data_IF_075496306496
#
_entry.id   IF_075496306496
#
_cell.length_a   1.000
_cell.length_b   1.000
_cell.length_c   1.000
_cell.angle_alpha   90.00
_cell.angle_beta   90.00
_cell.angle_gamma   90.00
#
_symmetry.space_group_name_H-M   'P 1'
#
loop_
_entity.id
_entity.type
_entity.pdbx_description
1 polymer ?
#
# COMPACT_ATOMS: atom_id res chain seq x y z
N UNK A 1 21.71 -36.74 -39.15
CA UNK A 1 21.59 -36.17 -37.59
C UNK A 1 21.75 -34.77 -37.35
N UNK A 2 21.40 -33.61 -37.94
CA UNK A 2 21.92 -32.38 -37.82
C UNK A 2 20.26 -31.77 -37.38
N UNK A 3 19.23 -32.20 -38.06
CA UNK A 3 17.96 -31.51 -37.98
C UNK A 3 17.44 -31.18 -36.56
N UNK A 4 17.59 -32.36 -35.99
CA UNK A 4 16.91 -32.80 -34.61
C UNK A 4 17.54 -31.76 -33.53
N UNK A 5 18.85 -31.36 -34.20
CA UNK A 5 19.85 -30.30 -32.90
C UNK A 5 18.93 -29.01 -33.08
N UNK A 6 18.95 -28.63 -34.04
CA UNK A 6 18.18 -27.23 -34.42
C UNK A 6 16.69 -27.16 -33.72
N UNK A 7 15.86 -28.13 -34.01
CA UNK A 7 14.48 -28.71 -33.44
C UNK A 7 14.47 -28.44 -32.25
N UNK A 8 15.55 -29.32 -31.96
CA UNK A 8 15.30 -29.33 -29.66
C UNK A 8 15.86 -27.93 -29.43
N UNK A 9 16.88 -27.13 -30.01
CA UNK A 9 17.51 -25.77 -29.63
C UNK A 9 16.30 -24.81 -30.03
N UNK A 10 15.32 -24.72 -30.80
CA UNK A 10 14.24 -24.02 -30.88
C UNK A 10 13.10 -23.84 -29.95
N UNK A 11 12.64 -25.54 -29.39
CA UNK A 11 12.06 -25.89 -28.62
C UNK A 11 12.37 -25.56 -26.60
N UNK A 12 14.26 -25.20 -26.74
CA UNK A 12 14.44 -24.62 -25.37
C UNK A 12 14.47 -23.39 -25.22
N UNK A 13 14.62 -22.56 -26.50
CA UNK A 13 14.46 -21.16 -26.49
C UNK A 13 12.63 -20.87 -26.24
N UNK A 14 12.08 -21.99 -27.05
CA UNK A 14 10.45 -21.40 -26.65
C UNK A 14 10.26 -21.84 -25.15
N UNK A 15 10.83 -22.64 -24.19
CA UNK A 15 10.39 -22.78 -22.90
C UNK A 15 11.01 -21.68 -22.34
N UNK A 16 12.12 -20.94 -22.98
CA UNK A 16 12.36 -19.77 -21.59
C UNK A 16 11.67 -18.28 -22.03
N UNK A 17 11.06 -18.36 -22.89
CA UNK A 17 10.33 -16.74 -23.16
C UNK A 17 8.90 -17.40 -22.41
N UNK A 18 8.72 -18.76 -22.23
CA UNK A 18 7.43 -18.83 -21.43
C UNK A 18 7.13 -19.04 -19.94
N UNK A 19 8.67 -18.13 -19.51
CA UNK A 19 8.98 -17.98 -17.56
C UNK A 19 7.77 -16.93 -17.21
N UNK A 20 6.29 -17.46 -17.75
CA UNK A 20 5.40 -16.45 -16.93
C UNK A 20 6.26 -15.16 -15.33
N UNK A 21 5.60 -14.60 -15.67
CA UNK A 21 5.63 -13.63 -13.94
C UNK A 21 4.52 -14.12 -13.94
N UNK A 22 5.20 -15.31 -12.51
CA UNK A 22 4.44 -15.32 -11.66
C UNK A 22 3.60 -13.73 -10.75
N UNK A 23 1.88 -13.96 -11.43
CA UNK A 23 1.64 -13.14 -10.89
C UNK A 23 1.14 -13.09 -9.59
N UNK A 24 1.82 -12.27 -8.75
CA UNK A 24 2.03 -12.63 -6.69
C UNK A 24 0.92 -12.10 -6.68
N UNK A 25 -0.36 -12.68 -6.24
CA UNK A 25 -1.62 -13.32 -5.94
C UNK A 25 -1.68 -12.82 -4.20
N UNK A 26 -1.76 -11.64 -3.86
CA UNK A 26 -2.21 -11.74 -2.15
C UNK A 26 -3.23 -11.87 -1.75
N UNK A 27 -4.12 -12.65 -0.69
CA UNK A 27 -5.15 -13.27 -0.49
C UNK A 27 -5.25 -12.46 1.28
N UNK A 28 -6.40 -11.94 1.31
CA UNK A 28 -6.95 -11.71 2.25
C UNK A 28 -7.99 -11.70 2.88
N UNK A 29 -8.53 -12.40 3.92
CA UNK A 29 -9.61 -12.95 4.33
C UNK A 29 -10.98 -11.69 4.71
N UNK A 30 -10.53 -10.49 4.74
CA UNK A 30 -11.18 -9.53 5.07
C UNK A 30 -10.63 -8.17 4.47
N UNK A 31 -11.46 -7.05 4.50
CA UNK A 31 -10.74 -5.72 4.10
C UNK A 31 -9.54 -5.51 5.20
N UNK A 32 -8.32 -5.22 4.60
CA UNK A 32 -7.15 -4.56 5.26
C UNK A 32 -7.15 -3.04 5.88
N UNK A 33 -7.09 -2.95 7.27
CA UNK A 33 -7.33 -2.10 8.17
C UNK A 33 -5.87 -1.08 8.37
N UNK A 34 -6.22 -0.33 8.13
CA UNK A 34 -4.68 1.12 8.36
C UNK A 34 -4.77 1.32 9.43
N UNK A 35 -3.67 1.50 10.28
CA UNK A 35 -3.28 2.28 11.24
C UNK A 35 -2.31 2.68 11.04
N UNK A 36 -2.42 4.62 11.82
CA UNK A 36 -1.40 4.98 11.49
C UNK A 36 -0.42 5.26 12.97
N UNK A 37 1.01 4.96 13.22
CA UNK A 37 1.35 5.11 14.50
C UNK A 37 2.84 5.92 14.54
N UNK A 38 3.05 6.32 15.76
CA UNK A 38 4.57 6.90 16.06
C UNK A 38 5.59 6.49 16.20
N UNK A 39 6.77 6.48 15.97
CA UNK A 39 7.75 6.39 15.98
C UNK A 39 7.98 5.29 17.28
N UNK A 40 8.88 4.31 17.40
CA UNK A 40 9.48 3.64 18.32
C UNK A 40 10.12 4.20 19.58
N UNK A 41 10.20 3.71 20.60
CA UNK A 41 9.68 2.47 21.37
C UNK A 41 8.05 2.37 21.23
N UNK A 42 7.63 3.17 21.59
CA UNK A 42 6.19 3.77 22.06
C UNK A 42 5.19 3.75 20.49
N UNK A 43 5.22 2.50 20.55
CA UNK A 43 4.09 2.51 19.43
C UNK A 43 2.67 2.77 19.55
N UNK A 44 1.96 3.79 20.03
CA UNK A 44 1.16 4.11 20.77
C UNK A 44 0.56 4.87 18.95
N UNK A 45 -0.88 3.82 19.56
CA UNK A 45 -1.82 4.16 18.28
C UNK A 45 -2.17 5.96 18.35
N UNK A 46 -1.90 6.69 17.09
CA UNK A 46 -2.44 8.07 17.11
C UNK A 46 -3.21 8.83 16.99
N UNK A 47 -3.57 9.31 18.20
CA UNK A 47 -4.84 9.83 17.88
C UNK A 47 -5.32 10.97 17.97
N UNK A 48 -3.67 11.93 18.20
CA UNK A 48 -4.16 13.27 17.65
C UNK A 48 -1.92 14.34 17.22
N UNK A 49 -2.32 14.97 16.15
CA UNK A 49 -1.33 15.80 15.18
C UNK A 49 -1.22 17.09 15.83
N UNK A 50 -0.58 17.23 16.37
CA UNK A 50 0.21 18.88 16.79
C UNK A 50 0.36 19.82 15.72
N UNK A 51 -0.12 21.14 15.34
CA UNK A 51 -0.60 22.39 14.75
C UNK A 51 1.14 22.22 14.86
N UNK A 52 1.56 22.95 14.10
CA UNK A 52 3.14 23.73 14.04
C UNK A 52 4.15 22.89 13.98
N UNK A 53 4.08 21.67 14.51
CA UNK A 53 5.09 20.07 14.80
C UNK A 53 4.99 19.49 14.05
N UNK A 54 6.19 19.10 13.11
CA UNK A 54 6.44 18.08 12.09
C UNK A 54 6.29 16.59 13.24
N UNK A 55 5.66 15.69 12.83
CA UNK A 55 5.35 14.07 13.48
C UNK A 55 5.72 13.31 12.50
N UNK A 56 6.86 12.52 13.06
CA UNK A 56 6.86 10.95 12.23
C UNK A 56 5.63 10.13 12.30
N UNK A 57 5.24 9.71 11.20
CA UNK A 57 4.20 8.51 11.23
C UNK A 57 4.58 7.29 10.17
N UNK A 58 4.01 6.46 10.76
CA UNK A 58 4.35 4.59 10.40
C UNK A 58 2.79 4.37 10.12
N UNK A 59 2.74 3.60 8.45
CA UNK A 59 1.60 3.10 7.98
C UNK A 59 1.85 1.87 8.67
N UNK A 60 1.11 0.88 9.25
CA UNK A 60 0.80 -0.38 9.33
C UNK A 60 -0.40 -1.11 8.97
N UNK A 61 -0.72 -2.24 7.82
CA UNK A 61 -1.24 -3.01 7.45
C UNK A 61 -1.44 -4.54 8.40
N UNK A 62 -1.83 -4.64 9.50
CA UNK A 62 -1.99 -6.24 10.06
C UNK A 62 -2.15 -7.18 8.80
N UNK A 63 -3.05 -6.95 8.20
CA UNK A 63 -3.63 -7.80 6.99
C UNK A 63 -2.59 -8.27 5.75
N UNK A 64 -1.23 -7.51 5.90
CA UNK A 64 -0.37 -7.65 5.00
C UNK A 64 0.63 -8.52 5.86
N UNK A 65 0.99 -8.49 7.36
CA UNK A 65 1.91 -9.15 7.62
C UNK A 65 2.12 -10.83 6.89
N UNK A 66 3.43 -11.01 7.01
CA UNK A 66 3.45 -12.36 6.62
C UNK A 66 3.35 -12.71 4.90
N UNK A 67 2.67 -11.62 3.90
CA UNK A 67 2.19 -11.94 2.65
C UNK A 67 3.68 -10.99 2.50
N UNK A 68 3.61 -11.35 0.70
CA UNK A 68 4.28 -10.68 -0.60
C UNK A 68 4.26 -9.17 -0.88
N UNK A 69 3.74 -8.86 0.52
CA UNK A 69 3.33 -7.00 -0.01
C UNK A 69 4.16 -6.19 0.23
N UNK A 70 4.51 -5.74 -0.70
CA UNK A 70 5.80 -4.21 -0.83
C UNK A 70 5.32 -3.22 -0.25
N UNK A 71 6.38 -2.67 0.72
CA UNK A 71 6.02 -1.52 1.61
C UNK A 71 6.10 -0.54 1.05
N UNK A 72 7.19 -0.21 0.01
CA UNK A 72 7.30 0.77 -1.03
C UNK A 72 6.28 0.83 -2.35
N UNK A 73 5.16 0.05 -1.73
CA UNK A 73 3.97 0.43 -3.02
C UNK A 73 2.99 1.37 -2.40
N UNK A 74 2.83 1.29 -1.00
CA UNK A 74 1.88 2.59 -0.16
C UNK A 74 2.48 3.81 -0.64
N UNK A 75 1.38 5.08 -0.76
CA UNK A 75 1.70 5.99 -0.88
C UNK A 75 0.24 6.83 0.23
N UNK A 76 0.97 7.65 1.48
CA UNK A 76 0.19 8.56 1.88
C UNK A 76 -0.09 9.23 1.26
N UNK A 77 -1.31 10.33 1.23
CA UNK A 77 -1.87 10.94 0.77
C UNK A 77 -2.47 11.98 1.95
N UNK A 78 -2.46 13.42 1.80
CA UNK A 78 -3.25 14.69 2.68
C UNK A 78 -4.85 14.43 1.76
N UNK A 79 -5.64 14.72 2.09
CA UNK A 79 -6.99 15.29 1.74
C UNK A 79 -6.46 16.61 1.66
N UNK A 80 -6.40 16.77 2.88
CA UNK A 80 -6.27 18.74 3.06
C UNK A 80 -5.00 18.87 2.39
N UNK A 81 -5.55 20.26 2.27
CA UNK A 81 -4.11 21.30 1.33
C UNK A 81 -3.49 21.79 2.63
N UNK A 82 -3.52 21.86 4.26
CA UNK A 82 -3.17 22.33 5.32
C UNK A 82 -1.74 21.30 5.73
N UNK A 83 -1.61 20.40 5.20
CA UNK A 83 -0.80 18.96 5.38
C UNK A 83 0.36 18.91 4.64
N UNK A 84 1.33 18.77 5.00
CA UNK A 84 2.67 18.86 4.15
C UNK A 84 2.62 17.18 4.77
N UNK A 85 3.15 16.17 3.58
CA UNK A 85 3.82 14.98 3.78
C UNK A 85 4.78 14.43 2.96
N UNK A 86 6.17 14.51 3.81
CA UNK A 86 7.64 14.01 3.18
C UNK A 86 7.69 12.70 3.35
N UNK A 87 7.54 11.82 2.34
CA UNK A 87 8.47 10.31 2.35
C UNK A 87 9.96 10.40 3.02
N UNK A 88 9.98 9.25 3.93
CA UNK A 88 11.39 9.73 4.24
C UNK A 88 12.32 8.69 3.74
N UNK A 89 13.45 8.03 4.07
CA UNK A 89 14.70 7.23 2.86
C UNK A 89 14.03 5.69 3.38
N UNK A 90 13.37 5.19 4.56
CA UNK A 90 12.90 4.33 4.77
C UNK A 90 10.89 4.08 4.39
N UNK A 91 10.89 3.25 4.11
CA UNK A 91 9.44 2.73 3.26
C UNK A 91 8.55 3.28 3.94
N UNK A 92 7.41 3.62 3.74
CA UNK A 92 6.21 3.90 5.13
C UNK A 92 6.37 4.20 5.80
N UNK A 93 7.36 4.99 5.71
CA UNK A 93 7.61 6.22 7.16
C UNK A 93 7.24 7.79 6.56
N UNK A 94 6.34 8.64 6.95
CA UNK A 94 6.13 9.74 6.68
C UNK A 94 6.41 10.99 7.93
N UNK A 95 7.25 11.97 6.85
CA UNK A 95 7.02 13.38 8.24
C UNK A 95 5.58 13.96 7.64
N UNK A 96 4.94 14.20 8.39
CA UNK A 96 3.53 14.88 8.46
C UNK A 96 4.17 16.62 9.55
N UNK A 97 3.42 17.65 8.69
CA UNK A 97 3.65 18.65 8.89
C UNK A 97 2.08 19.23 8.68
N UNK A 98 1.52 19.55 9.62
CA UNK A 98 0.06 20.29 9.96
C UNK A 98 0.40 21.67 10.16
N UNK A 99 -0.26 22.65 8.95
CA UNK A 99 0.15 23.98 8.73
C UNK A 99 -1.27 24.30 10.04
N UNK A 100 -1.49 25.95 10.23
CA UNK A 100 -2.41 26.37 10.60
C UNK A 100 -3.83 26.77 10.40
N UNK A 101 -4.24 25.82 11.01
CA UNK A 101 -5.97 25.56 10.39
C UNK A 101 -6.74 25.69 11.52
N UNK A 102 -8.02 25.60 11.09
CA UNK A 102 -9.00 25.99 12.03
C UNK A 102 -9.93 24.18 11.61
N UNK A 103 -9.26 22.90 11.48
CA UNK A 103 -10.11 22.33 11.21
C UNK A 103 -9.81 21.30 12.27
N UNK A 104 -10.66 20.28 12.66
CA UNK A 104 -10.48 19.41 14.31
C UNK A 104 -9.91 18.65 14.14
N UNK A 105 -9.66 17.47 12.33
CA UNK A 105 -9.26 16.66 12.12
C UNK A 105 -8.83 16.70 10.76
N UNK A 106 -8.01 15.85 10.04
CA UNK A 106 -7.40 16.00 9.21
C UNK A 106 -7.57 14.18 8.73
N UNK A 107 -7.59 14.14 7.52
CA UNK A 107 -8.14 12.87 6.72
C UNK A 107 -6.68 12.96 5.94
N UNK A 108 -6.69 11.31 5.62
CA UNK A 108 -5.12 10.67 5.01
C UNK A 108 -5.99 9.76 3.92
N UNK A 109 -5.62 9.70 2.67
CA UNK A 109 -5.70 8.55 1.93
C UNK A 109 -4.54 7.62 1.81
N UNK A 110 -4.80 6.40 2.12
CA UNK A 110 -3.41 5.33 1.66
C UNK A 110 -4.28 4.56 0.47
N UNK A 111 -2.92 4.70 -0.62
CA UNK A 111 -3.08 4.10 -2.03
C UNK A 111 -1.65 2.80 -1.58
N UNK A 112 -2.35 1.95 -2.39
CA UNK A 112 -1.30 0.89 -2.95
C UNK A 112 -1.49 0.93 -4.28
N UNK A 113 -0.35 0.80 -4.70
CA UNK A 113 0.41 0.45 -6.23
C UNK A 113 0.09 -1.07 -6.28
N UNK A 114 -0.62 -1.48 -7.42
CA UNK A 114 -0.72 -3.08 -7.64
C UNK A 114 0.20 -3.38 -8.66
N UNK A 115 1.01 -2.65 -9.27
CA UNK A 115 2.07 -3.11 -9.98
C UNK A 115 1.70 -4.40 -11.22
N UNK A 116 1.77 -5.40 -10.56
CA UNK A 116 1.66 -6.99 -11.12
C UNK A 116 0.40 -7.68 -10.04
N UNK A 117 0.65 -7.26 -8.92
CA UNK A 117 -0.18 -8.16 -7.59
C UNK A 117 -1.56 -8.16 -8.35
N UNK A 118 -1.74 -9.48 -7.93
CA UNK A 118 -3.61 -9.23 -7.86
C UNK A 118 -3.69 -9.69 -6.41
N UNK A 119 -4.23 -8.30 -5.53
CA UNK A 119 -5.17 -8.91 -4.48
C UNK A 119 -6.38 -9.34 -4.82
N UNK A 120 -6.66 -10.28 -3.93
CA UNK A 120 -8.60 -11.48 -3.41
C UNK A 120 -8.86 -10.69 -1.87
N UNK A 121 -9.95 -10.52 -2.03
CA UNK A 121 -10.33 -9.82 -1.01
C UNK A 121 -11.70 -11.07 -0.49
N UNK A 122 -11.64 -11.93 0.22
CA UNK A 122 -12.83 -13.13 0.75
C UNK A 122 -13.87 -12.02 1.52
N UNK A 123 -15.16 -12.36 0.79
CA UNK A 123 -16.19 -11.32 0.88
C UNK A 123 -17.72 -12.75 0.51
N UNK A 124 -18.31 -12.55 1.52
CA UNK A 124 -19.86 -12.98 1.05
C UNK A 124 -19.62 -14.58 0.48
N UNK A 125 -18.69 -15.47 0.77
CA UNK A 125 -18.23 -16.79 0.61
C UNK A 125 -17.50 -16.68 -0.76
N UNK A 126 -17.08 -15.88 -1.70
CA UNK A 126 -16.55 -15.38 -2.45
C UNK A 126 -15.29 -14.87 -2.38
N UNK A 127 -13.96 -15.21 -3.72
CA UNK A 127 -12.71 -14.61 -3.40
C UNK A 127 -13.25 -13.61 -4.58
N UNK A 128 -13.10 -11.70 -4.23
CA UNK A 128 -13.10 -10.84 -5.63
C UNK A 128 -12.15 -10.11 -5.32
N UNK A 129 -11.58 -9.72 -6.53
CA UNK A 129 -11.26 -8.82 -7.20
C UNK A 129 -10.88 -7.53 -6.15
N UNK A 130 -9.64 -6.81 -5.59
CA UNK A 130 -9.40 -5.65 -5.26
C UNK A 130 -9.99 -4.61 -5.88
N UNK A 131 -9.82 -5.01 -7.08
CA UNK A 131 -9.72 -3.69 -8.40
C UNK A 131 -11.65 -3.43 -8.23
N UNK A 132 -12.60 -4.27 -7.90
CA UNK A 132 -14.31 -4.35 -7.70
C UNK A 132 -14.26 -4.14 -7.18
N UNK A 133 -13.26 -3.67 -5.89
CA UNK A 133 -13.85 -3.57 -4.21
C UNK A 133 -13.65 -2.06 -4.16
N UNK A 134 -12.47 -1.35 -4.48
CA UNK A 134 -11.83 -0.38 -4.11
C UNK A 134 -11.99 0.70 -5.62
N UNK A 135 -12.06 2.05 -4.60
CA UNK A 135 -11.77 3.05 -5.68
C UNK A 135 -10.22 2.83 -6.48
N UNK A 136 -10.38 3.55 -7.58
CA UNK A 136 -9.23 2.88 -8.73
C UNK A 136 -8.60 4.72 -8.81
N UNK A 137 -7.14 5.00 -9.16
CA UNK A 137 -6.26 5.83 -9.84
C UNK A 137 -5.18 5.32 -10.60
N UNK A 138 -5.67 5.06 -11.81
CA UNK A 138 -4.77 4.30 -12.54
C UNK A 138 -4.50 2.63 -11.61
N UNK A 139 -3.55 2.44 -11.87
CA UNK A 139 -3.24 1.09 -11.18
C UNK A 139 -3.20 1.04 -9.22
N UNK A 140 -3.67 2.03 -9.43
CA UNK A 140 -3.57 2.55 -7.20
C UNK A 140 -4.97 1.83 -6.93
N UNK A 141 -5.10 1.19 -5.65
CA UNK A 141 -6.48 1.00 -5.46
C UNK A 141 -6.04 1.81 -3.97
N UNK A 142 -7.41 2.74 -3.77
CA UNK A 142 -7.50 3.38 -2.30
C UNK A 142 -7.45 2.29 -1.04
N UNK A 143 -6.72 2.10 -0.21
CA UNK A 143 -6.90 1.30 0.80
C UNK A 143 -7.73 1.10 2.11
N UNK A 144 -7.41 2.68 2.34
CA UNK A 144 -8.47 3.12 3.40
C UNK A 144 -8.35 4.51 3.37
N UNK A 145 -8.93 5.20 4.28
CA UNK A 145 -9.22 6.84 4.60
C UNK A 145 -9.22 6.52 6.30
N UNK A 146 -7.46 7.25 6.59
CA UNK A 146 -7.45 7.57 8.12
C UNK A 146 -8.03 9.20 8.57
N UNK A 147 -8.43 9.30 9.28
CA UNK A 147 -8.72 10.55 10.20
C UNK A 147 -8.26 10.56 11.36
N UNK A 148 -7.34 11.94 11.82
CA UNK A 148 -6.39 11.87 12.86
C UNK A 148 -7.21 13.63 13.44
N UNK A 149 -7.59 13.66 14.97
CA UNK A 149 -7.78 14.72 15.37
C UNK A 149 -6.54 15.60 15.75
N UNK A 150 -6.70 17.08 15.47
CA UNK A 150 -5.70 17.90 15.70
C UNK A 150 -6.09 17.99 17.34
N UNK A 151 -4.61 18.57 18.13
CA UNK A 151 -4.37 19.05 19.00
C UNK A 151 -4.10 20.42 19.21
N UNK A 152 -4.54 21.43 19.22
CA UNK A 152 -4.40 23.17 18.95
C UNK A 152 -3.41 23.38 20.54
#
# INVERSE_FOLDING_TARGET
MQVNRIIFLCLLLFGLTNSSYGQDTIKLKKKPKVTLKSWYPEYKDFPKLKIGKRKLLFVVIPEFNGTNFWKNHIALKAINAEVAIEETVKDNQYLVLVHATNQQEIEFELWYDLEKDTILIYKNGNWINARELYKLDGNRILIDTVKLQLEN
#
